data_IF_455098367947
#
_entry.id   IF_455098367947
#
_cell.length_a   1.000
_cell.length_b   1.000
_cell.length_c   1.000
_cell.angle_alpha   90.00
_cell.angle_beta   90.00
_cell.angle_gamma   90.00
#
_symmetry.space_group_name_H-M   'P 1'
#
loop_
_entity.id
_entity.type
_entity.pdbx_description
1 polymer ?
#
# COMPACT_ATOMS: atom_id res chain seq x y z
N UNK A 1 7.64 -0.33 -0.98
CA UNK A 1 7.94 0.32 -0.85
C UNK A 1 7.43 1.57 -0.97
N UNK A 2 7.30 2.47 -2.12
CA UNK A 2 5.51 3.54 -2.49
C UNK A 2 5.29 3.41 -1.36
N UNK A 3 4.41 3.18 -1.46
CA UNK A 3 2.96 3.21 -0.03
C UNK A 3 3.59 3.04 1.63
N UNK A 4 4.96 2.29 1.65
CA UNK A 4 5.77 2.54 3.06
C UNK A 4 5.92 3.54 3.06
N UNK A 5 7.17 3.85 2.30
CA UNK A 5 7.08 5.36 2.11
C UNK A 5 6.32 6.68 2.44
N UNK A 6 4.94 6.74 1.43
CA UNK A 6 3.87 7.64 1.73
C UNK A 6 3.54 7.57 2.85
N UNK A 7 3.36 6.50 3.50
CA UNK A 7 2.85 6.47 5.17
C UNK A 7 3.80 7.47 5.90
N UNK A 8 5.08 6.79 6.25
CA UNK A 8 5.88 7.72 6.61
C UNK A 8 6.23 8.65 6.52
N UNK A 9 6.48 9.44 5.03
CA UNK A 9 6.69 10.65 4.92
C UNK A 9 5.25 11.37 5.35
N UNK A 10 4.33 10.74 5.41
CA UNK A 10 3.26 11.56 5.97
C UNK A 10 3.16 11.66 7.18
N UNK A 11 3.85 10.50 8.10
CA UNK A 11 4.02 10.76 9.70
C UNK A 11 5.50 11.90 9.85
N UNK A 12 5.94 12.45 8.88
CA UNK A 12 6.88 13.38 9.08
C UNK A 12 7.98 12.68 8.94
N UNK A 13 8.36 11.83 8.33
CA UNK A 13 9.77 11.30 8.12
C UNK A 13 10.48 11.45 6.84
N UNK A 14 11.79 11.41 6.78
CA UNK A 14 12.33 11.34 5.68
C UNK A 14 12.88 10.35 4.46
N UNK A 15 13.34 10.29 3.61
CA UNK A 15 14.25 9.15 2.83
C UNK A 15 14.74 8.36 3.14
N UNK A 16 15.74 9.12 4.20
CA UNK A 16 17.29 8.44 4.74
C UNK A 16 16.85 8.17 6.52
N UNK A 17 15.47 8.21 6.82
CA UNK A 17 15.23 8.06 8.43
C UNK A 17 14.87 6.12 8.39
N UNK A 18 15.50 5.76 9.07
CA UNK A 18 15.35 4.04 9.84
C UNK A 18 14.36 3.90 10.28
N UNK A 19 13.18 3.00 8.99
CA UNK A 19 11.86 2.59 9.09
C UNK A 19 11.96 1.36 10.03
N UNK A 20 12.75 0.56 10.50
CA UNK A 20 13.14 -0.40 11.25
C UNK A 20 12.37 -0.46 12.61
N UNK A 21 12.97 0.65 13.33
CA UNK A 21 11.63 0.76 14.85
C UNK A 21 10.41 1.51 14.43
N UNK A 22 9.91 2.03 13.68
CA UNK A 22 8.14 2.58 13.29
C UNK A 22 7.71 1.48 12.70
N UNK A 23 8.36 0.49 12.22
CA UNK A 23 7.65 -1.02 11.85
C UNK A 23 6.61 -2.02 12.78
N UNK A 24 6.72 -1.73 14.57
CA UNK A 24 6.54 -2.35 15.33
C UNK A 24 5.23 -1.65 15.55
N UNK A 25 5.92 -0.03 15.56
CA UNK A 25 4.82 0.95 15.88
C UNK A 25 3.54 1.00 15.06
N UNK A 26 3.71 0.66 13.92
CA UNK A 26 3.35 0.70 13.02
C UNK A 26 2.03 -0.68 12.72
N UNK A 27 2.39 -1.44 13.23
CA UNK A 27 1.34 -2.90 13.41
C UNK A 27 0.23 -2.24 14.55
N UNK A 28 1.35 -2.16 15.91
CA UNK A 28 -0.20 -1.36 16.93
C UNK A 28 -0.82 0.05 16.38
N UNK A 29 -0.60 0.81 15.74
CA UNK A 29 -1.00 2.23 14.90
C UNK A 29 -2.06 1.35 14.50
N UNK A 30 -2.22 0.29 13.47
CA UNK A 30 -3.29 -0.39 12.30
C UNK A 30 -4.08 -1.13 13.00
N UNK A 31 -3.46 -1.75 14.72
CA UNK A 31 -4.68 -2.50 15.28
C UNK A 31 -5.70 -1.03 16.02
N UNK A 32 -5.10 0.14 16.40
CA UNK A 32 -6.21 1.35 16.63
C UNK A 32 -7.06 1.80 15.64
N UNK A 33 -6.13 1.04 14.53
CA UNK A 33 -6.96 2.01 13.20
C UNK A 33 -8.15 0.59 12.88
N UNK A 34 -8.32 -0.56 13.30
CA UNK A 34 -9.27 -1.76 13.40
C UNK A 34 -9.18 -1.66 11.76
N UNK A 35 -7.88 -1.86 11.22
CA UNK A 35 -7.24 -2.36 9.59
C UNK A 35 -7.37 -4.14 10.19
N UNK A 36 -8.38 -5.07 9.28
CA UNK A 36 -8.54 -6.22 9.36
C UNK A 36 -7.18 -6.88 8.41
N UNK A 37 -6.44 -7.25 9.14
CA UNK A 37 -5.22 -8.29 8.50
C UNK A 37 -5.13 -9.60 8.55
N UNK A 38 -4.79 -10.42 7.69
CA UNK A 38 -3.70 -12.18 7.53
C UNK A 38 -2.22 -11.32 7.86
N UNK A 39 -1.41 -12.11 8.93
CA UNK A 39 0.01 -12.27 9.14
C UNK A 39 1.28 -11.50 8.48
N UNK A 40 0.44 -11.45 7.36
CA UNK A 40 2.03 -11.18 6.52
C UNK A 40 1.32 -9.51 6.00
N UNK A 41 1.13 -8.72 6.97
CA UNK A 41 0.65 -7.51 6.49
C UNK A 41 1.82 -6.56 6.10
N UNK A 42 2.48 -6.48 6.89
CA UNK A 42 3.78 -5.44 6.52
C UNK A 42 4.51 -5.91 5.56
N UNK A 43 4.08 -6.69 4.59
CA UNK A 43 4.52 -7.20 3.05
C UNK A 43 3.28 -6.42 2.02
N UNK A 44 1.88 -6.62 2.85
CA UNK A 44 0.90 -6.27 1.84
C UNK A 44 0.56 -5.07 1.52
N UNK A 45 0.45 -4.60 -0.55
CA UNK A 45 0.27 -3.47 -0.86
C UNK A 45 -0.78 -3.11 -0.23
N UNK A 46 -2.12 -3.77 0.17
CA UNK A 46 -3.25 -3.23 0.45
C UNK A 46 -3.48 -2.97 1.63
N UNK A 47 -2.27 -3.42 3.00
CA UNK A 47 -2.28 -3.53 4.27
C UNK A 47 -1.78 -1.74 3.98
N UNK A 48 -0.83 -1.53 3.50
CA UNK A 48 -0.60 -0.09 3.33
C UNK A 48 -1.36 0.91 2.77
N UNK A 49 -2.11 0.67 1.80
CA UNK A 49 -2.88 1.71 0.92
C UNK A 49 -4.00 1.93 2.39
N UNK A 50 -4.79 1.00 2.84
CA UNK A 50 -5.56 1.14 3.97
C UNK A 50 -5.15 2.04 4.97
N UNK A 51 -3.49 1.98 4.96
CA UNK A 51 -3.16 2.20 6.42
C UNK A 51 -3.10 4.13 6.30
N UNK A 52 -2.29 4.58 4.87
CA UNK A 52 -2.34 5.72 4.30
C UNK A 52 -3.58 6.40 4.10
N UNK A 53 -4.49 5.94 3.80
CA UNK A 53 -5.80 6.40 3.46
C UNK A 53 -6.50 6.82 5.46
N UNK A 54 -5.78 5.98 6.21
CA UNK A 54 -6.56 6.41 7.60
C UNK A 54 -5.83 7.68 8.13
N UNK A 55 -4.60 7.48 7.70
CA UNK A 55 -3.42 8.14 8.44
C UNK A 55 -3.42 9.74 7.79
N UNK A 56 -4.13 10.00 6.31
CA UNK A 56 -3.56 10.73 5.97
C UNK A 56 -5.67 11.71 6.19
N UNK A 57 -6.07 10.71 6.18
CA UNK A 57 -7.66 11.34 6.83
C UNK A 57 -7.67 11.60 8.74
N UNK A 58 -6.59 11.11 9.15
CA UNK A 58 -6.00 11.72 10.62
C UNK A 58 -5.88 13.15 10.71
N UNK A 59 -4.38 12.97 9.81
CA UNK A 59 -3.74 14.23 9.83
C UNK A 59 -4.80 15.61 9.10
N UNK A 60 -5.93 15.23 8.72
CA UNK A 60 -6.66 16.12 8.02
C UNK A 60 -6.59 16.65 6.25
N UNK A 61 -5.61 15.79 5.75
CA UNK A 61 -5.50 16.08 4.36
C UNK A 61 -5.96 14.65 3.50
N UNK A 62 -7.24 14.41 3.65
CA UNK A 62 -7.84 13.12 2.88
C UNK A 62 -7.70 12.76 1.43
N UNK A 63 -7.07 11.47 0.94
CA UNK A 63 -7.39 11.50 -0.43
C UNK A 63 -8.53 11.98 -0.90
N UNK A 64 -8.70 12.07 -2.58
CA UNK A 64 -9.89 12.53 -2.93
C UNK A 64 -10.66 10.77 -2.99
N UNK A 65 -12.05 11.10 -2.93
CA UNK A 65 -12.13 10.08 -2.62
C UNK A 65 -12.15 8.75 -4.04
N UNK A 66 -12.63 9.19 -5.37
CA UNK A 66 -11.96 8.68 -6.76
C UNK A 66 -10.73 8.16 -6.45
N UNK A 67 -9.64 8.60 -5.43
CA UNK A 67 -8.39 8.46 -5.55
C UNK A 67 -7.99 7.30 -4.65
N UNK A 68 -8.92 7.53 -3.55
CA UNK A 68 -9.10 6.05 -2.47
C UNK A 68 -9.80 4.85 -3.43
N UNK A 69 -10.80 5.06 -3.96
CA UNK A 69 -11.08 3.93 -4.62
C UNK A 69 -10.11 3.35 -5.59
N UNK A 70 -9.50 4.45 -6.55
CA UNK A 70 -8.56 3.47 -7.29
C UNK A 70 -6.72 2.93 -6.59
N UNK A 71 -6.52 3.82 -5.71
CA UNK A 71 -5.72 3.26 -4.73
C UNK A 71 -6.29 1.92 -4.34
N UNK A 72 -7.20 1.83 -4.27
CA UNK A 72 -7.91 0.37 -3.12
C UNK A 72 -7.61 -0.97 -4.10
N UNK A 73 -8.52 -0.66 -5.62
CA UNK A 73 -8.57 -1.38 -6.34
C UNK A 73 -7.26 -1.84 -7.23
N UNK A 74 -6.44 -0.66 -7.15
CA UNK A 74 -4.87 -1.59 -7.76
C UNK A 74 -4.39 -1.91 -6.70
N UNK A 75 -4.27 -1.61 -5.39
CA UNK A 75 -3.76 -2.46 -4.23
C UNK A 75 -4.59 -3.96 -4.05
N UNK A 76 -5.81 -3.83 -4.14
CA UNK A 76 -6.49 -5.33 -4.35
C UNK A 76 -5.81 -6.55 -5.35
N UNK A 77 -5.57 -5.75 -6.78
CA UNK A 77 -5.23 -6.44 -7.98
C UNK A 77 -3.41 -6.82 -7.77
N UNK A 78 -3.02 -6.11 -7.42
CA UNK A 78 -1.93 -6.09 -6.81
C UNK A 78 -1.48 -7.48 -6.20
N UNK A 79 -2.70 -7.13 -5.22
CA UNK A 79 -2.67 -8.10 -3.18
C UNK A 79 -2.96 -9.86 -4.54
N UNK A 80 -4.32 -9.59 -4.64
CA UNK A 80 -4.45 -11.23 -5.20
C UNK A 80 -3.75 -11.92 -6.21
N UNK A 81 -3.23 -11.09 -7.60
CA UNK A 81 -2.11 -11.64 -8.22
C UNK A 81 -0.57 -11.55 -8.12
N UNK A 82 -0.10 -10.43 -7.30
CA UNK A 82 1.08 -11.29 -6.50
C UNK A 82 1.43 -11.81 -6.02
N UNK A 83 0.38 -12.20 -4.82
CA UNK A 83 1.17 -13.00 -3.47
C UNK A 83 2.00 -13.91 -3.76
N UNK A 84 2.83 -14.09 -2.60
CA UNK A 84 3.75 -14.84 -2.23
C UNK A 84 3.37 -16.68 -2.59
N UNK A 85 2.43 -16.88 -2.61
CA UNK A 85 2.02 -18.24 -3.15
C UNK A 85 2.68 -18.18 -4.67
N UNK A 86 2.09 -16.86 -5.56
CA UNK A 86 2.71 -17.13 -6.70
C UNK A 86 4.27 -18.08 -6.82
N UNK A 87 4.95 -17.59 -6.18
CA UNK A 87 6.45 -18.45 -6.27
C UNK A 87 6.38 -19.52 -6.64
N UNK A 88 4.95 -20.22 -5.56
CA UNK A 88 5.20 -21.59 -6.30
C UNK A 88 4.03 -22.17 -6.63
N UNK A 89 3.36 -21.39 -7.62
CA UNK A 89 2.51 -21.42 -8.56
C UNK A 89 3.22 -22.08 -10.02
N UNK A 90 2.63 -23.26 -10.35
CA UNK A 90 3.32 -23.99 -11.42
C UNK A 90 2.36 -23.61 -12.62
N UNK A 91 1.74 -22.57 -12.73
CA UNK A 91 0.86 -22.18 -13.73
C UNK A 91 1.39 -20.88 -14.54
N UNK A 92 1.32 -20.83 -15.53
CA UNK A 92 1.95 -19.92 -16.21
C UNK A 92 0.33 -18.71 -16.76
N UNK A 93 0.94 -17.79 -15.45
CA UNK A 93 -0.22 -16.51 -15.65
C UNK A 93 -0.60 -16.15 -16.72
N UNK A 94 -2.13 -15.93 -16.77
CA UNK A 94 -2.79 -15.61 -18.19
C UNK A 94 -2.41 -14.09 -19.30
N UNK A 95 -2.20 -14.08 -20.22
CA UNK A 95 -2.16 -12.51 -20.20
C UNK A 95 -2.55 -11.60 -20.27
N UNK A 96 -3.64 -11.53 -19.78
CA UNK A 96 -4.91 -10.74 -19.05
C UNK A 96 -4.17 -10.09 -17.51
N UNK A 97 -3.97 -11.24 -16.85
CA UNK A 97 -3.55 -11.17 -14.97
C UNK A 97 -1.83 -9.87 -15.34
N UNK A 98 -0.97 -10.54 -16.46
CA UNK A 98 -0.14 -10.05 -16.32
C UNK A 98 -0.09 -8.58 -16.70
N UNK A 99 -1.19 -8.14 -17.38
CA UNK A 99 -1.44 -7.00 -17.99
C UNK A 99 -1.91 -5.89 -16.89
N UNK A 100 -2.58 -6.35 -16.12
CA UNK A 100 -3.54 -5.79 -15.20
C UNK A 100 -2.80 -5.49 -13.71
N UNK A 101 -1.81 -6.36 -13.56
CA UNK A 101 -0.49 -6.03 -12.32
C UNK A 101 0.39 -5.53 -13.05
N UNK A 102 0.76 -4.68 -14.19
CA UNK A 102 1.44 -3.93 -14.57
C UNK A 102 0.92 -2.72 -15.05
N UNK A 103 -0.71 -2.74 -15.01
CA UNK A 103 -1.06 -1.18 -15.15
C UNK A 103 -1.64 -0.70 -13.30
N UNK A 104 -1.53 -1.83 -12.77
CA UNK A 104 -1.60 -1.53 -11.37
C UNK A 104 -0.25 -1.04 -10.92
N UNK A 105 0.71 -1.77 -11.28
CA UNK A 105 2.20 -1.28 -10.67
C UNK A 105 2.51 -0.05 -11.44
N UNK A 106 2.13 0.41 -12.69
CA UNK A 106 2.46 1.88 -13.01
C UNK A 106 1.54 2.91 -12.63
N UNK A 107 0.13 2.57 -12.17
CA UNK A 107 -0.24 3.45 -11.56
C UNK A 107 0.00 3.87 -10.44
N UNK A 108 0.86 2.91 -9.42
CA UNK A 108 1.60 3.71 -8.17
C UNK A 108 2.68 4.82 -8.07
N UNK A 109 3.44 4.38 -9.60
CA UNK A 109 4.55 5.17 -10.40
C UNK A 109 3.90 6.78 -10.14
N UNK A 110 2.76 6.37 -11.21
CA UNK A 110 2.05 7.84 -11.67
C UNK A 110 1.51 8.27 -10.75
N UNK A 111 1.32 7.92 -9.74
CA UNK A 111 0.57 8.67 -8.71
C UNK A 111 1.59 8.88 -7.86
N UNK A 112 2.98 8.35 -7.38
CA UNK A 112 3.78 8.90 -6.80
C UNK A 112 3.73 9.96 -5.52
N UNK A 113 3.81 11.37 -6.46
CA UNK A 113 3.58 12.62 -6.25
C UNK A 113 2.96 12.48 -5.12
N UNK A 114 1.32 12.66 -5.51
CA UNK A 114 0.18 12.73 -5.00
C UNK A 114 0.22 12.11 -3.87
N UNK A 115 0.18 10.88 -3.34
CA UNK A 115 0.26 9.83 -2.30
C UNK A 115 1.29 10.52 -1.43
N UNK A 116 2.56 11.07 -2.00
CA UNK A 116 3.42 11.59 -0.81
C UNK A 116 3.84 12.71 -0.42
N UNK A 117 2.23 13.91 -0.61
CA UNK A 117 2.35 14.92 -0.59
C UNK A 117 1.80 15.02 1.20
N UNK A 118 2.00 15.93 2.05
CA UNK A 118 1.61 16.19 3.29
C UNK A 118 0.34 16.83 3.16
#
# INVERSE_FOLDING_TARGET
>A
MILKNAFFICRGASFMDPVRPELDATTLTAKVLRVQWKSEAIHSVFFWSELLILEKRRQGCPLEPHVQTELLMHAETLYNHWWVPMRYRRMVPEPGEVRRLVESAAWFMAKRELLWRR
#
